data_IF_778823270102
#
_entry.id   IF_778823270102
#
_cell.length_a   1.000
_cell.length_b   1.000
_cell.length_c   1.000
_cell.angle_alpha   90.00
_cell.angle_beta   90.00
_cell.angle_gamma   90.00
#
_symmetry.space_group_name_H-M   'P 1'
#
loop_
_entity.id
_entity.type
_entity.pdbx_description
1 polymer ?
#
# COMPACT_ATOMS: atom_id res chain seq x y z
N UNK A 1 11.75 16.43 -2.16
CA UNK A 1 11.02 17.14 -0.78
C UNK A 1 12.43 16.83 0.38
N UNK A 2 13.83 16.34 0.11
CA UNK A 2 14.48 15.97 0.66
C UNK A 2 15.19 17.25 1.47
N UNK A 3 15.33 18.41 0.91
CA UNK A 3 15.86 19.43 1.67
C UNK A 3 14.45 20.03 2.30
N UNK A 4 13.46 19.84 1.80
CA UNK A 4 12.38 20.77 2.78
C UNK A 4 12.13 19.73 4.20
N UNK A 5 12.56 18.20 4.38
CA UNK A 5 12.37 17.46 4.84
C UNK A 5 13.75 17.67 5.89
N UNK A 6 14.49 18.37 5.54
CA UNK A 6 15.99 18.33 6.36
C UNK A 6 16.06 19.96 6.75
N UNK A 7 14.46 20.78 6.57
CA UNK A 7 14.87 22.04 7.17
C UNK A 7 15.18 22.85 6.47
N UNK A 8 16.14 23.12 4.87
CA UNK A 8 16.56 23.23 4.53
C UNK A 8 15.72 23.93 3.08
N UNK A 9 14.41 24.03 2.83
CA UNK A 9 13.43 24.47 2.40
C UNK A 9 12.34 24.78 2.90
N UNK A 10 11.35 25.42 2.90
CA UNK A 10 9.78 24.93 3.29
C UNK A 10 9.57 24.21 2.20
N UNK A 11 8.15 23.84 3.06
CA UNK A 11 7.64 22.52 2.08
C UNK A 11 6.93 22.97 0.66
N UNK A 12 6.29 23.97 1.09
CA UNK A 12 5.64 25.45 0.00
C UNK A 12 6.06 25.08 -1.23
N UNK A 13 7.90 25.71 -1.10
CA UNK A 13 8.28 25.60 -2.18
C UNK A 13 8.80 24.39 -2.75
N UNK A 14 9.25 23.04 -2.26
CA UNK A 14 9.51 22.24 -3.18
C UNK A 14 7.99 21.62 -3.27
N UNK A 15 6.69 21.82 -3.11
CA UNK A 15 5.33 21.73 -3.86
C UNK A 15 5.17 22.41 -4.89
N UNK A 16 5.92 23.92 -4.78
CA UNK A 16 5.39 24.41 -5.95
C UNK A 16 6.26 24.16 -7.36
N UNK A 17 7.35 23.25 -7.23
CA UNK A 17 7.86 22.45 -8.01
C UNK A 17 6.85 20.98 -8.65
N UNK A 18 6.42 20.95 -8.05
CA UNK A 18 5.65 19.57 -8.59
C UNK A 18 4.36 20.08 -9.60
N UNK A 19 3.93 21.28 -9.59
CA UNK A 19 2.65 22.04 -10.46
C UNK A 19 2.85 21.49 -11.87
N UNK A 20 4.42 21.41 -12.65
CA UNK A 20 4.16 21.04 -13.69
C UNK A 20 4.14 19.73 -13.72
N UNK A 21 3.86 19.27 -13.36
CA UNK A 21 3.45 17.40 -13.37
C UNK A 21 2.83 17.12 -14.44
N UNK A 22 1.78 18.17 -14.51
CA UNK A 22 0.30 17.72 -15.43
C UNK A 22 0.94 18.15 -17.28
N UNK A 23 2.18 18.77 -17.47
CA UNK A 23 2.95 18.11 -18.31
C UNK A 23 3.73 17.50 -18.54
N UNK A 24 4.17 16.76 -17.92
CA UNK A 24 5.29 15.67 -17.88
C UNK A 24 5.27 14.68 -18.26
N UNK A 25 5.91 13.73 -19.21
CA UNK A 25 5.92 12.67 -19.63
C UNK A 25 7.15 12.16 -19.45
N UNK A 26 8.51 12.19 -18.94
CA UNK A 26 9.41 11.58 -18.21
C UNK A 26 9.37 10.50 -17.37
N UNK A 27 9.82 9.80 -16.96
CA UNK A 27 9.25 8.19 -16.39
C UNK A 27 10.25 8.74 -14.67
N UNK A 28 11.43 9.04 -14.95
CA UNK A 28 12.14 9.29 -14.01
C UNK A 28 11.66 10.53 -12.58
N UNK A 29 11.26 11.59 -13.56
CA UNK A 29 10.49 12.82 -13.08
C UNK A 29 9.43 12.44 -12.37
N UNK A 30 8.07 11.62 -12.81
CA UNK A 30 7.46 10.98 -11.91
C UNK A 30 7.62 10.06 -11.10
N UNK A 31 8.30 9.11 -11.32
CA UNK A 31 8.87 8.02 -10.21
C UNK A 31 9.39 9.20 -9.15
N UNK A 32 10.31 10.13 -9.17
CA UNK A 32 10.51 10.45 -8.30
C UNK A 32 9.48 11.69 -7.53
N UNK A 33 8.79 12.21 -8.50
CA UNK A 33 7.71 12.65 -7.78
C UNK A 33 6.80 11.82 -6.92
N UNK A 34 6.32 10.83 -6.89
CA UNK A 34 5.52 10.02 -6.68
C UNK A 34 5.93 9.24 -5.16
N UNK A 35 7.06 8.48 -5.53
CA UNK A 35 8.17 8.63 -4.35
C UNK A 35 7.88 9.26 -2.89
N UNK A 36 7.89 10.83 -3.56
CA UNK A 36 7.45 11.69 -2.53
C UNK A 36 6.55 11.71 -1.69
N UNK A 37 4.82 12.14 -2.78
CA UNK A 37 3.96 11.85 -2.36
C UNK A 37 3.51 10.58 -1.65
N UNK A 38 3.86 9.39 -2.19
CA UNK A 38 4.10 8.24 -1.52
C UNK A 38 4.10 8.86 0.21
N UNK A 39 5.12 9.26 0.47
CA UNK A 39 5.33 9.34 1.76
C UNK A 39 4.35 10.51 2.39
N UNK A 40 3.92 11.20 1.92
CA UNK A 40 2.51 12.45 2.10
C UNK A 40 1.62 11.58 2.38
N UNK A 41 1.19 10.94 1.50
CA UNK A 41 0.24 9.57 1.23
C UNK A 41 0.25 8.64 2.87
N UNK A 42 1.11 8.19 2.47
CA UNK A 42 1.17 7.08 3.97
C UNK A 42 0.87 7.86 5.42
N UNK A 43 1.23 9.22 5.22
CA UNK A 43 0.90 9.80 6.69
C UNK A 43 -0.12 10.32 6.99
N UNK A 44 -1.07 10.83 5.83
CA UNK A 44 -1.70 11.37 5.79
C UNK A 44 -3.28 10.20 5.76
N UNK A 45 -2.94 8.82 5.55
CA UNK A 45 -3.63 8.26 5.14
C UNK A 45 -5.10 7.54 5.85
N UNK A 46 -4.61 7.32 7.17
CA UNK A 46 -5.75 7.62 8.29
C UNK A 46 -6.74 8.65 8.60
N UNK A 47 -6.49 9.64 7.75
CA UNK A 47 -7.59 10.57 7.71
C UNK A 47 -8.12 11.02 6.24
N UNK A 48 -9.58 10.78 5.70
CA UNK A 48 -10.19 10.50 5.09
C UNK A 48 -9.86 12.07 4.25
N UNK A 49 -9.80 13.08 4.97
CA UNK A 49 -10.32 14.52 4.71
C UNK A 49 -8.73 15.26 3.90
N UNK A 50 -7.87 14.73 4.55
CA UNK A 50 -6.31 14.75 3.97
C UNK A 50 -6.32 14.08 2.81
N UNK A 51 -6.61 12.93 3.05
CA UNK A 51 -6.37 12.28 1.69
C UNK A 51 -6.94 13.30 0.41
N UNK A 52 -8.57 13.30 0.50
CA UNK A 52 -9.08 13.93 -0.23
C UNK A 52 -8.76 14.77 -0.60
N UNK A 53 -8.20 16.07 0.02
CA UNK A 53 -6.68 17.09 -0.17
C UNK A 53 -5.51 16.54 -1.30
N UNK A 54 -4.67 15.90 -0.87
CA UNK A 54 -3.88 15.05 -2.01
C UNK A 54 -4.68 14.68 -3.22
N UNK A 55 -5.57 13.91 -3.22
CA UNK A 55 -6.15 13.55 -4.47
C UNK A 55 -6.51 14.48 -5.10
N UNK A 56 -7.50 15.71 -4.79
CA UNK A 56 -7.72 17.07 -5.56
C UNK A 56 -6.58 17.62 -6.33
N UNK A 57 -5.66 17.33 -5.79
CA UNK A 57 -4.20 18.22 -6.15
C UNK A 57 -3.85 17.45 -7.07
N UNK A 58 -3.32 16.55 -7.26
CA UNK A 58 -2.42 15.28 -7.60
C UNK A 58 -3.03 14.65 -8.88
N UNK A 59 -4.40 14.44 -8.40
CA UNK A 59 -5.11 13.46 -9.40
C UNK A 59 -5.91 14.18 -10.97
N UNK A 60 -5.40 15.42 -11.10
CA UNK A 60 -5.80 15.97 -12.45
C UNK A 60 -4.60 15.86 -12.80
N UNK A 61 -3.19 15.91 -12.43
CA UNK A 61 -2.17 16.02 -12.97
C UNK A 61 -1.27 14.77 -13.60
N UNK A 62 -2.08 13.66 -12.82
CA UNK A 62 -1.97 12.04 -13.42
C UNK A 62 -2.74 11.69 -14.93
N UNK A 63 -4.16 12.23 -14.40
CA UNK A 63 -4.93 12.09 -15.49
C UNK A 63 -4.52 13.03 -16.53
N UNK A 64 -3.89 13.94 -16.64
CA UNK A 64 -3.33 15.13 -17.60
C UNK A 64 -2.36 14.16 -18.34
N UNK A 65 -1.13 13.47 -17.38
CA UNK A 65 -0.35 12.87 -18.09
C UNK A 65 -0.67 11.91 -18.81
N UNK A 66 -1.66 10.82 -18.09
CA UNK A 66 -2.15 9.75 -18.92
C UNK A 66 -2.82 10.08 -20.21
N UNK A 67 -3.12 11.20 -20.19
CA UNK A 67 -3.64 11.74 -21.77
C UNK A 67 -2.94 12.28 -22.41
N UNK A 68 -1.45 12.32 -22.17
CA UNK A 68 -0.67 13.03 -23.07
C UNK A 68 0.24 11.27 -23.31
N UNK A 69 0.36 10.36 -22.79
CA UNK A 69 0.98 9.12 -22.78
C UNK A 69 0.23 8.24 -23.37
N UNK A 70 -1.03 7.94 -23.83
CA UNK A 70 -2.66 8.17 -23.93
C UNK A 70 -2.72 7.08 -23.08
N UNK A 71 -4.21 6.75 -22.50
CA UNK A 71 -4.53 6.04 -21.17
C UNK A 71 -4.42 5.11 -21.49
N UNK A 72 -4.48 3.96 -22.74
CA UNK A 72 -5.16 2.82 -22.89
C UNK A 72 -3.49 2.63 -23.57
N UNK A 73 -3.15 1.31 -23.56
CA UNK A 73 -1.80 0.33 -24.01
C UNK A 73 -1.94 0.79 -25.34
N UNK A 74 -0.94 0.99 -26.26
CA UNK A 74 -1.15 1.04 -27.67
C UNK A 74 -0.45 -0.47 -28.28
N UNK A 75 -1.34 -0.96 -29.09
CA UNK A 75 -0.78 -2.75 -29.25
C UNK A 75 0.91 -2.52 -29.67
N UNK A 76 1.75 -3.57 -29.46
CA UNK A 76 3.19 -3.31 -29.60
C UNK A 76 3.89 -2.23 -29.14
N UNK A 77 3.52 -1.65 -28.20
CA UNK A 77 4.30 -0.53 -27.57
C UNK A 77 5.23 -1.03 -26.32
N UNK A 78 6.35 -0.56 -26.57
CA UNK A 78 7.56 -0.98 -25.66
C UNK A 78 8.30 0.52 -25.29
N UNK A 79 9.04 0.61 -23.76
CA UNK A 79 9.74 1.57 -23.52
C UNK A 79 9.33 1.98 -22.46
N UNK A 80 9.53 3.23 -21.80
CA UNK A 80 9.40 3.66 -20.87
C UNK A 80 8.06 4.44 -20.09
N UNK A 81 7.24 4.48 -21.54
CA UNK A 81 5.64 4.76 -21.46
C UNK A 81 4.70 3.72 -20.93
N UNK A 82 5.22 2.64 -20.99
CA UNK A 82 4.78 1.44 -20.48
C UNK A 82 4.88 1.27 -18.70
N UNK A 83 5.38 1.48 -18.85
CA UNK A 83 6.26 1.66 -16.78
C UNK A 83 5.48 2.82 -16.14
N UNK A 84 5.29 4.32 -17.11
CA UNK A 84 5.10 5.50 -16.77
C UNK A 84 3.82 5.41 -16.73
N UNK A 85 2.81 4.30 -17.19
CA UNK A 85 1.20 4.37 -17.55
C UNK A 85 0.60 3.28 -16.29
N UNK A 86 2.08 2.41 -16.04
CA UNK A 86 1.37 1.43 -14.96
C UNK A 86 1.36 2.04 -13.87
N UNK A 87 2.77 3.07 -13.30
CA UNK A 87 3.18 3.66 -12.26
C UNK A 87 1.52 4.90 -12.23
N UNK A 88 0.88 5.45 -13.33
CA UNK A 88 -0.03 6.40 -13.25
C UNK A 88 -0.56 6.49 -12.45
N UNK A 89 -1.26 4.81 -13.39
CA UNK A 89 -2.88 4.25 -13.16
C UNK A 89 -2.53 3.35 -11.98
N UNK A 90 -1.55 2.98 -11.52
CA UNK A 90 -1.70 2.51 -10.25
C UNK A 90 -2.09 3.82 -8.88
N UNK A 91 -1.16 4.88 -9.26
CA UNK A 91 -1.88 6.06 -8.40
C UNK A 91 -3.50 6.44 -8.12
N UNK A 92 -3.58 6.67 -9.50
CA UNK A 92 -5.43 6.61 -10.35
C UNK A 92 -6.31 5.71 -9.57
N UNK A 93 -5.96 4.46 -9.61
CA UNK A 93 -6.86 3.38 -8.77
C UNK A 93 -6.97 3.73 -7.27
N UNK A 94 -5.50 4.03 -6.76
CA UNK A 94 -6.05 4.32 -5.26
C UNK A 94 -6.27 5.16 -4.76
N UNK A 95 -6.58 5.91 -5.47
CA UNK A 95 -7.73 7.39 -5.25
C UNK A 95 -8.66 6.76 -5.91
N UNK A 96 -9.26 5.74 -6.65
CA UNK A 96 -10.78 5.53 -7.24
C UNK A 96 -10.99 6.04 -8.29
N UNK A 97 -10.29 6.54 -9.07
CA UNK A 97 -10.35 7.31 -10.05
C UNK A 97 -11.48 6.37 -11.07
N UNK A 98 -12.62 6.89 -11.69
CA UNK A 98 -13.61 5.67 -12.24
C UNK A 98 -12.84 5.27 -13.13
N UNK A 99 -11.75 5.47 -14.37
CA UNK A 99 -11.70 5.65 -15.40
C UNK A 99 -10.65 4.50 -15.18
N UNK A 100 -10.06 4.35 -14.06
CA UNK A 100 -8.53 3.67 -13.71
C UNK A 100 -9.78 2.64 -13.08
N UNK A 101 -10.27 2.58 -12.29
CA UNK A 101 -11.52 1.46 -11.67
C UNK A 101 -11.99 0.65 -12.97
N UNK A 102 -12.48 1.30 -13.77
CA UNK A 102 -13.03 0.42 -14.94
C UNK A 102 -12.10 0.03 -15.97
N UNK A 103 -11.05 0.48 -16.00
CA UNK A 103 -9.83 0.02 -16.86
C UNK A 103 -9.60 -1.23 -15.88
N UNK A 104 -9.50 -1.54 -14.19
CA UNK A 104 -9.11 -2.69 -13.92
C UNK A 104 -9.66 -3.88 -13.83
N UNK A 105 -10.69 -3.64 -13.58
CA UNK A 105 -12.39 -4.08 -14.00
C UNK A 105 -12.33 -4.60 -15.19
N UNK A 106 -11.88 -4.48 -16.22
CA UNK A 106 -12.30 -4.69 -17.39
C UNK A 106 -10.94 -5.99 -17.71
N UNK A 107 -9.94 -5.31 -17.47
CA UNK A 107 -8.82 -6.51 -17.23
C UNK A 107 -8.69 -7.60 -16.49
N UNK A 108 -9.20 -7.28 -15.35
CA UNK A 108 -9.43 -8.37 -14.15
C UNK A 108 -10.53 -9.43 -14.82
N UNK A 109 -11.69 -9.34 -15.76
CA UNK A 109 -12.71 -9.73 -16.14
C UNK A 109 -12.09 -10.80 -17.15
N UNK A 110 -11.54 -9.77 -18.34
CA UNK A 110 -10.66 -10.74 -19.27
C UNK A 110 -9.80 -11.62 -19.04
N UNK A 111 -9.15 -11.78 -17.71
CA UNK A 111 -8.17 -12.89 -17.02
C UNK A 111 -9.54 -14.00 -16.31
N UNK A 112 -10.44 -13.34 -15.86
CA UNK A 112 -11.64 -14.65 -15.38
C UNK A 112 -12.07 -15.40 -16.23
N UNK A 113 -12.39 -15.01 -17.73
CA UNK A 113 -12.82 -15.58 -18.88
C UNK A 113 -11.26 -15.94 -19.33
N UNK A 114 -10.18 -16.09 -19.21
CA UNK A 114 -9.25 -16.90 -20.14
C UNK A 114 -9.14 -17.78 -18.97
N UNK A 115 -9.78 -18.36 -17.63
CA UNK A 115 -9.32 -19.07 -16.65
C UNK A 115 -7.75 -18.67 -15.84
N UNK A 116 -7.68 -17.77 -15.75
CA UNK A 116 -6.53 -16.74 -15.17
C UNK A 116 -5.29 -17.71 -15.45
N UNK A 117 -5.68 -17.79 -16.76
CA UNK A 117 -3.96 -18.00 -17.85
C UNK A 117 -2.80 -16.75 -18.27
N UNK A 118 -1.87 -17.10 -17.16
CA UNK A 118 -1.27 -15.81 -16.94
C UNK A 118 0.01 -15.39 -17.85
N UNK A 119 0.73 -16.05 -19.12
CA UNK A 119 1.08 -15.07 -19.72
C UNK A 119 0.95 -14.14 -20.53
N UNK A 120 -0.14 -13.91 -21.09
CA UNK A 120 -0.69 -13.20 -22.00
C UNK A 120 -1.54 -12.16 -21.93
N UNK A 121 -2.69 -12.06 -21.14
CA UNK A 121 -3.98 -11.42 -20.71
C UNK A 121 -3.55 -9.74 -19.78
N UNK A 122 -2.45 -9.97 -18.94
CA UNK A 122 -2.10 -8.41 -18.30
C UNK A 122 -0.41 -8.60 -18.10
N UNK A 123 -0.17 -7.17 -18.54
CA UNK A 123 1.28 -7.24 -19.02
C UNK A 123 1.68 -7.12 -16.89
N UNK A 124 2.66 -7.70 -16.93
CA UNK A 124 3.35 -7.61 -15.32
C UNK A 124 3.46 -6.30 -14.41
N UNK A 125 3.62 -5.07 -15.26
CA UNK A 125 3.80 -3.58 -14.66
C UNK A 125 1.83 -3.39 -14.11
N UNK A 126 0.70 -4.05 -15.05
CA UNK A 126 -0.41 -3.32 -14.04
C UNK A 126 -1.02 -4.47 -13.38
N UNK A 127 -0.37 -6.18 -13.24
CA UNK A 127 -1.12 -6.98 -12.79
C UNK A 127 -0.98 -6.50 -10.67
N UNK A 128 -0.11 -6.39 -10.33
CA UNK A 128 -0.44 -5.48 -8.94
C UNK A 128 -1.66 -4.69 -8.78
N UNK A 129 -1.93 -4.08 -9.56
CA UNK A 129 -3.03 -2.53 -9.32
C UNK A 129 -4.16 -3.27 -9.92
N UNK A 130 -4.49 -3.81 -10.95
CA UNK A 130 -5.58 -5.05 -11.58
C UNK A 130 -5.84 -6.00 -10.09
N UNK A 131 -5.48 -6.38 -9.80
CA UNK A 131 -5.28 -7.52 -8.71
C UNK A 131 -5.77 -7.05 -7.30
N UNK A 132 -5.22 -5.68 -7.13
CA UNK A 132 -6.03 -5.12 -6.02
C UNK A 132 -6.69 -4.37 -6.25
N UNK A 133 -6.58 -3.30 -7.29
CA UNK A 133 -8.16 -3.03 -7.50
C UNK A 133 -9.43 -3.51 -7.59
N UNK A 134 -9.47 -4.81 -7.93
CA UNK A 134 -10.61 -6.21 -8.08
C UNK A 134 -10.57 -6.22 -6.40
N UNK A 135 -9.92 -6.89 -5.95
CA UNK A 135 -10.10 -7.14 -4.50
C UNK A 135 -10.61 -5.72 -3.66
N UNK A 136 -10.04 -4.41 -3.69
CA UNK A 136 -11.04 -3.67 -2.88
C UNK A 136 -12.23 -3.10 -3.58
N UNK A 137 -12.52 -3.09 -4.87
CA UNK A 137 -13.72 -2.43 -5.09
C UNK A 137 -14.43 -3.95 -5.99
N UNK A 138 -14.85 -4.70 -5.14
CA UNK A 138 -15.20 -6.32 -6.10
C UNK A 138 -16.47 -5.50 -6.95
N UNK A 139 -16.95 -6.02 -8.37
CA UNK A 139 -18.03 -6.20 -8.50
C UNK A 139 -19.38 -6.83 -7.84
N UNK A 140 -20.64 -6.51 -7.74
CA UNK A 140 -21.61 -7.05 -7.05
C UNK A 140 -21.58 -8.51 -7.91
N UNK A 141 -21.65 -9.47 -6.61
CA UNK A 141 -21.45 -11.42 -7.23
C UNK A 141 -20.15 -12.08 -7.09
N UNK A 142 -19.43 -10.80 -7.39
CA UNK A 142 -17.54 -11.58 -7.74
C UNK A 142 -17.02 -11.88 -6.41
N UNK A 143 -15.66 -12.89 -6.71
CA UNK A 143 -15.51 -12.94 -5.44
C UNK A 143 -13.83 -12.90 -6.04
N UNK A 144 -13.20 -11.47 -6.32
CA UNK A 144 -11.84 -11.49 -6.62
C UNK A 144 -10.68 -12.49 -6.07
N UNK A 145 -10.96 -11.71 -4.53
CA UNK A 145 -9.81 -12.56 -3.49
C UNK A 145 -10.03 -14.12 -3.25
N UNK A 146 -10.88 -14.79 -3.49
CA UNK A 146 -11.21 -16.20 -4.09
C UNK A 146 -10.32 -16.49 -5.05
N UNK A 147 -10.64 -16.08 -5.88
CA UNK A 147 -10.16 -16.30 -7.11
C UNK A 147 -8.49 -16.04 -7.31
N UNK A 148 -7.98 -15.34 -6.60
CA UNK A 148 -6.66 -14.85 -6.35
C UNK A 148 -6.02 -15.69 -5.59
N UNK A 149 -6.58 -16.13 -4.51
CA UNK A 149 -6.15 -17.01 -3.56
C UNK A 149 -6.22 -18.70 -4.10
N UNK A 150 -6.93 -18.85 -5.24
CA UNK A 150 -7.73 -20.03 -5.99
C UNK A 150 -5.98 -20.34 -6.61
N UNK A 151 -5.52 -19.01 -7.33
CA UNK A 151 -4.17 -18.74 -8.29
C UNK A 151 -2.67 -18.92 -7.18
N UNK A 152 -2.85 -18.39 -6.18
CA UNK A 152 -1.70 -18.53 -5.69
C UNK A 152 -1.43 -19.53 -5.06
N UNK A 153 -2.41 -20.37 -4.97
CA UNK A 153 -1.87 -21.93 -4.41
C UNK A 153 -1.68 -22.92 -5.29
N UNK A 154 -2.17 -22.75 -6.99
CA UNK A 154 -1.90 -23.31 -8.11
C UNK A 154 -0.19 -22.81 -8.59
N UNK A 155 0.03 -21.34 -8.43
CA UNK A 155 1.48 -20.62 -8.95
C UNK A 155 2.53 -21.51 -8.41
N UNK A 156 3.60 -21.46 -8.81
CA UNK A 156 4.89 -22.55 -9.01
C UNK A 156 5.95 -20.84 -9.04
N UNK A 157 5.37 -20.71 -9.99
CA UNK A 157 6.32 -19.04 -9.93
C UNK A 157 6.75 -18.20 -8.49
N UNK A 158 7.77 -18.18 -7.69
CA UNK A 158 7.62 -17.17 -6.82
C UNK A 158 7.22 -16.09 -6.61
N UNK A 159 7.58 -14.95 -7.70
CA UNK A 159 7.21 -13.59 -7.63
C UNK A 159 6.03 -13.55 -8.18
N UNK A 160 5.10 -14.15 -8.98
CA UNK A 160 3.94 -14.57 -9.06
C UNK A 160 3.06 -14.83 -8.07
N UNK A 161 3.49 -15.49 -7.10
CA UNK A 161 2.63 -16.06 -5.85
C UNK A 161 2.75 -14.35 -5.04
N UNK A 162 4.47 -14.56 -4.81
CA UNK A 162 4.25 -12.84 -3.93
C UNK A 162 3.28 -11.98 -4.30
N UNK A 163 3.37 -11.44 -5.61
CA UNK A 163 2.45 -10.71 -6.16
C UNK A 163 0.89 -11.28 -6.08
N UNK A 164 0.46 -12.22 -6.08
CA UNK A 164 -1.33 -13.01 -5.99
C UNK A 164 -1.02 -12.36 -4.16
N UNK A 165 -0.64 -13.19 -3.30
CA UNK A 165 -1.25 -13.12 -2.24
C UNK A 165 -1.00 -11.33 -1.75
N UNK A 166 0.54 -10.64 -2.22
CA UNK A 166 0.37 -8.96 -1.87
C UNK A 166 -1.30 -8.78 -2.10
N UNK A 167 -1.66 -8.75 -3.16
CA UNK A 167 -2.51 -8.36 -3.57
C UNK A 167 -4.43 -8.44 -3.02
N UNK A 168 -4.21 -9.56 -1.84
CA UNK A 168 -4.74 -9.54 -1.64
C UNK A 168 -4.63 -8.57 0.35
N UNK A 169 -3.83 -7.92 -0.32
CA UNK A 169 -3.65 -6.99 1.20
C UNK A 169 -4.41 -5.43 1.00
N UNK A 170 -5.27 -5.84 0.21
CA UNK A 170 -6.09 -4.16 -0.66
C UNK A 170 -7.45 -4.63 -0.21
N UNK A 171 -7.72 -6.32 0.91
CA UNK A 171 -8.76 -6.20 0.54
C UNK A 171 -9.63 -5.46 1.86
N UNK A 172 -10.87 -4.98 1.41
CA UNK A 172 -11.58 -3.72 2.38
C UNK A 172 -12.52 -4.68 3.77
N UNK A 173 -13.02 -5.92 2.98
CA UNK A 173 -14.01 -7.06 4.11
C UNK A 173 -13.26 -7.33 4.99
N UNK A 174 -13.44 -6.88 6.48
CA UNK A 174 -12.98 -7.20 7.67
C UNK A 174 -12.38 -8.96 8.13
N UNK A 175 -14.39 -9.40 7.76
CA UNK A 175 -14.43 -10.90 7.83
C UNK A 175 -13.59 -11.51 7.09
N UNK A 176 -13.50 -11.51 5.81
CA UNK A 176 -12.43 -11.87 5.12
C UNK A 176 -11.23 -12.09 5.06
N UNK A 177 -10.67 -10.47 5.76
CA UNK A 177 -9.41 -10.37 5.74
C UNK A 177 -8.77 -11.30 7.93
N UNK A 178 -9.73 -11.60 8.40
CA UNK A 178 -9.40 -12.12 9.32
C UNK A 178 -9.53 -13.95 9.50
N UNK A 179 -10.27 -14.12 8.51
CA UNK A 179 -10.38 -15.47 8.00
C UNK A 179 -8.68 -15.98 7.00
N UNK A 180 -8.40 -15.07 6.46
CA UNK A 180 -7.34 -14.93 5.46
C UNK A 180 -5.96 -14.76 6.93
N UNK A 181 -5.99 -14.01 7.54
CA UNK A 181 -5.12 -13.53 9.00
C UNK A 181 -4.75 -15.31 9.25
N UNK A 182 -5.73 -15.79 9.96
CA UNK A 182 -6.15 -17.15 10.48
C UNK A 182 -5.35 -18.22 9.65
N UNK A 183 -5.61 -18.10 8.61
CA UNK A 183 -5.30 -19.30 8.02
C UNK A 183 -3.73 -19.05 7.42
N UNK A 184 -3.56 -18.24 7.22
CA UNK A 184 -1.72 -17.83 6.43
C UNK A 184 -1.19 -17.50 8.19
N UNK A 185 -1.67 -17.61 9.36
CA UNK A 185 -0.65 -17.55 10.46
C UNK A 185 -1.18 -18.78 11.30
N UNK A 186 -1.74 -20.17 10.96
CA UNK A 186 -2.53 -21.56 11.31
C UNK A 186 -0.82 -22.44 10.72
N UNK A 187 -0.02 -22.81 11.77
CA UNK A 187 0.85 -24.43 11.80
C UNK A 187 0.02 -24.82 10.73
N UNK A 188 1.28 -25.66 10.20
CA UNK A 188 1.36 -26.28 8.56
C UNK A 188 0.54 -26.31 7.24
N UNK A 189 0.26 -24.36 7.25
CA UNK A 189 -0.42 -24.15 5.78
C UNK A 189 0.35 -24.31 4.85
N UNK A 190 -0.29 -23.95 3.79
CA UNK A 190 0.16 -23.82 2.21
C UNK A 190 0.51 -22.98 1.89
N UNK A 191 1.03 -21.79 2.41
CA UNK A 191 1.37 -20.41 1.98
C UNK A 191 2.91 -20.45 2.78
N UNK A 192 3.83 -19.99 1.41
CA UNK A 192 4.93 -19.98 1.66
C UNK A 192 5.55 -18.85 2.49
N UNK A 193 6.77 -18.94 3.53
CA UNK A 193 7.16 -18.30 4.73
C UNK A 193 7.24 -16.84 4.16
N UNK A 194 7.98 -16.96 3.44
CA UNK A 194 8.50 -15.58 2.23
C UNK A 194 7.01 -14.12 2.29
N UNK A 195 6.12 -15.12 1.59
CA UNK A 195 4.90 -14.57 0.94
C UNK A 195 4.20 -13.99 2.35
N UNK A 196 4.29 -14.72 3.18
CA UNK A 196 3.14 -14.53 4.65
C UNK A 196 3.69 -13.52 4.90
N UNK A 197 5.06 -13.41 5.51
CA UNK A 197 5.92 -11.88 6.13
C UNK A 197 5.75 -10.86 5.03
N UNK A 198 5.76 -11.00 3.25
CA UNK A 198 5.45 -9.89 2.55
C UNK A 198 3.89 -9.40 2.65
N UNK A 199 3.35 -10.01 3.02
CA UNK A 199 1.74 -10.06 2.97
C UNK A 199 1.33 -8.92 4.68
N UNK A 200 1.97 -9.45 5.62
CA UNK A 200 1.73 -9.05 6.69
C UNK A 200 2.56 -7.71 6.81
N UNK A 201 3.55 -7.46 6.02
CA UNK A 201 4.10 -5.84 5.92
C UNK A 201 3.16 -4.99 4.92
N UNK A 202 2.84 -5.93 4.15
CA UNK A 202 2.08 -4.95 2.85
C UNK A 202 0.95 -4.13 3.84
N UNK A 203 0.17 -5.11 4.92
CA UNK A 203 -1.33 -5.21 5.59
C UNK A 203 -0.99 -4.34 6.49
N UNK A 204 0.50 -3.77 7.52
CA UNK A 204 1.09 -2.80 8.25
C UNK A 204 0.46 -1.60 7.23
N UNK A 205 0.88 -1.23 6.23
CA UNK A 205 1.12 -0.29 5.59
C UNK A 205 -0.48 0.24 4.87
N UNK A 206 -1.49 -0.85 4.58
CA UNK A 206 -2.70 -0.60 4.18
C UNK A 206 -3.49 0.05 5.52
N UNK A 207 -4.01 0.72 5.02
CA UNK A 207 -5.22 2.25 5.89
C UNK A 207 -6.19 1.00 6.66
N UNK A 208 -7.02 0.91 5.84
CA UNK A 208 -8.17 -0.20 6.31
C UNK A 208 -8.22 -1.46 7.53
N UNK A 209 -6.66 -1.89 6.51
CA UNK A 209 -6.35 -3.40 7.36
C UNK A 209 -5.31 -3.43 8.22
N UNK A 210 -4.33 -2.26 8.36
CA UNK A 210 -3.85 -2.62 9.83
C UNK A 210 -3.94 -2.92 11.10
N UNK A 211 -5.29 -1.76 11.17
CA UNK A 211 -5.75 -1.50 12.42
C UNK A 211 -6.17 -3.45 13.06
N UNK A 212 -7.16 -3.84 12.45
CA UNK A 212 -7.69 -5.34 12.18
C UNK A 212 -6.17 -6.39 12.27
N UNK A 213 -4.89 -5.69 11.53
CA UNK A 213 -4.07 -6.81 11.59
C UNK A 213 -3.05 -6.51 12.58
N UNK A 214 -2.85 -5.35 13.48
CA UNK A 214 -2.71 -4.92 14.50
C UNK A 214 -2.93 -5.58 15.87
N UNK A 215 -4.32 -5.58 15.82
CA UNK A 215 -4.73 -6.64 16.73
C UNK A 215 -5.16 -7.70 16.60
N UNK A 216 -4.91 -8.69 15.51
CA UNK A 216 -4.85 -9.95 14.89
C UNK A 216 -3.68 -9.95 16.12
N UNK A 217 -2.57 -9.95 15.31
CA UNK A 217 -0.97 -10.09 15.72
C UNK A 217 -1.25 -9.91 17.01
N UNK A 218 -1.37 -8.98 18.09
CA UNK A 218 -1.38 -8.71 19.51
C UNK A 218 -2.10 -9.79 20.09
N UNK A 219 -3.42 -10.07 19.43
CA UNK A 219 -4.15 -10.77 20.44
C UNK A 219 -3.60 -12.18 20.06
N UNK A 220 -2.88 -13.01 19.25
CA UNK A 220 -2.36 -14.33 18.16
C UNK A 220 -1.04 -14.38 18.94
N UNK A 221 0.05 -13.22 19.59
CA UNK A 221 1.28 -13.39 19.59
C UNK A 221 1.60 -14.82 20.83
N UNK A 222 0.84 -14.91 21.81
CA UNK A 222 0.57 -15.73 23.33
C UNK A 222 -0.33 -17.05 22.25
N UNK A 223 0.76 -18.03 21.83
CA UNK A 223 0.00 -19.39 21.45
C UNK A 223 -0.10 -19.46 19.64
N UNK A 224 0.52 -19.00 19.10
CA UNK A 224 0.61 -19.04 17.87
C UNK A 224 2.13 -19.17 17.06
N UNK A 225 2.86 -20.34 16.78
CA UNK A 225 4.02 -20.82 16.71
C UNK A 225 4.48 -19.66 15.55
N UNK A 226 3.78 -18.81 14.81
CA UNK A 226 4.61 -18.08 13.66
C UNK A 226 3.81 -16.94 13.93
N UNK A 227 3.35 -16.16 15.01
CA UNK A 227 3.59 -15.27 15.75
C UNK A 227 4.29 -14.75 16.29
N UNK A 228 5.86 -15.25 16.05
CA UNK A 228 7.25 -15.05 16.82
C UNK A 228 7.19 -13.20 16.84
N UNK A 229 8.17 -12.89 18.01
CA UNK A 229 9.08 -11.60 18.26
C UNK A 229 9.69 -11.33 16.87
N UNK A 230 10.35 -12.18 16.13
CA UNK A 230 10.71 -11.07 14.29
C UNK A 230 9.91 -11.16 13.80
N UNK A 231 8.66 -11.84 13.73
CA UNK A 231 7.18 -11.39 12.91
C UNK A 231 6.64 -9.96 13.30
N UNK A 232 6.53 -9.88 14.88
CA UNK A 232 6.15 -8.52 15.24
C UNK A 232 6.71 -7.29 15.28
N UNK A 233 8.48 -7.74 15.88
CA UNK A 233 9.14 -6.61 14.95
C UNK A 233 9.28 -6.31 13.59
N UNK A 234 9.25 -7.13 12.77
CA UNK A 234 8.80 -7.06 11.27
C UNK A 234 7.43 -6.48 11.12
N UNK A 235 7.01 -6.26 11.56
CA UNK A 235 5.23 -5.88 11.51
C UNK A 235 5.27 -4.48 11.92
N UNK A 236 5.85 -4.34 13.61
CA UNK A 236 5.77 -2.93 13.51
C UNK A 236 7.09 -1.89 12.67
N UNK A 237 8.11 -2.77 12.83
CA UNK A 237 8.85 -1.81 11.83
C UNK A 237 7.96 -1.10 10.58
N UNK A 238 7.33 -1.99 9.95
CA UNK A 238 6.55 -2.04 8.44
C UNK A 238 5.23 -0.50 9.06
N UNK A 239 4.55 -0.82 10.33
CA UNK A 239 3.70 0.29 10.93
C UNK A 239 4.64 1.58 10.90
N UNK A 240 5.80 1.47 11.32
CA UNK A 240 6.48 2.89 12.17
C UNK A 240 6.90 3.89 10.88
N UNK A 241 6.17 3.90 9.78
CA UNK A 241 6.05 4.72 8.93
C UNK A 241 4.50 5.11 8.33
N UNK A 242 4.17 5.10 9.38
CA UNK A 242 2.82 5.80 9.57
C UNK A 242 2.20 6.55 10.49
N UNK A 243 0.83 7.26 10.43
CA UNK A 243 0.81 8.13 11.58
C UNK A 243 -0.32 7.49 12.02
N UNK A 244 0.08 6.85 13.42
CA UNK A 244 -0.82 5.84 13.97
C UNK A 244 -1.81 6.23 15.16
N UNK A 245 -1.60 7.36 15.67
CA UNK A 245 -2.37 8.10 16.66
C UNK A 245 -1.54 8.09 18.31
N UNK A 246 -1.44 8.78 19.19
CA UNK A 246 -0.90 8.73 20.30
C UNK A 246 -1.29 7.53 21.22
N UNK A 247 -2.76 7.21 21.50
CA UNK A 247 -3.59 5.97 21.47
C UNK A 247 -3.13 5.01 21.25
N UNK A 248 -2.48 4.58 19.75
CA UNK A 248 -2.11 3.08 19.38
C UNK A 248 -0.46 3.08 19.52
N UNK A 249 -0.22 4.29 19.59
CA UNK A 249 1.87 4.22 20.33
C UNK A 249 1.44 3.63 21.50
N UNK A 250 0.66 4.21 21.83
CA UNK A 250 0.77 3.19 24.02
C UNK A 250 0.30 2.16 23.56
N UNK A 251 -0.78 1.83 23.35
CA UNK A 251 -1.09 0.80 23.06
C UNK A 251 -0.45 -0.73 22.78
N UNK A 252 0.79 -0.18 21.83
CA UNK A 252 1.52 -1.16 21.64
C UNK A 252 3.01 -1.10 22.26
N UNK A 253 3.56 0.17 23.12
CA UNK A 253 4.54 0.67 24.28
C UNK A 253 3.43 -0.72 25.18
N UNK A 254 2.60 -0.42 25.55
CA UNK A 254 1.77 -1.53 26.20
C UNK A 254 1.97 -3.00 26.23
N UNK A 255 1.71 -3.56 25.07
CA UNK A 255 2.03 -4.92 24.64
C UNK A 255 3.02 -5.31 24.41
N UNK A 256 4.74 -4.20 23.95
CA UNK A 256 5.84 -4.58 24.10
C UNK A 256 6.06 -4.78 25.74
N UNK A 257 6.10 -3.54 26.53
CA UNK A 257 5.76 -4.18 28.28
C UNK A 257 5.17 -5.16 28.86
N UNK A 258 4.49 -5.39 28.49
CA UNK A 258 3.74 -7.10 28.78
C UNK A 258 4.21 -8.21 28.08
N UNK A 259 5.16 -8.69 27.26
CA UNK A 259 5.48 -9.20 26.66
C UNK A 259 6.83 -9.14 26.47
N UNK A 260 7.90 -8.13 27.53
CA UNK A 260 9.48 -7.53 27.37
C UNK A 260 10.41 -9.17 27.34
N UNK A 261 9.61 -10.23 28.51
CA UNK A 261 10.63 -11.72 28.05
C UNK A 261 10.56 -12.13 27.09
N UNK A 262 9.52 -12.34 25.89
CA UNK A 262 9.54 -12.30 24.76
C UNK A 262 10.17 -12.39 23.63
N UNK A 263 9.78 -10.96 23.99
CA UNK A 263 10.54 -9.43 22.87
C UNK A 263 12.03 -8.97 22.73
N UNK A 264 12.43 -9.67 23.94
CA UNK A 264 13.87 -9.67 24.68
C UNK A 264 14.93 -9.57 23.16
N UNK A 265 14.89 -10.57 21.99
CA UNK A 265 15.82 -10.46 21.31
C UNK A 265 15.66 -9.78 19.99
N UNK A 266 14.57 -9.02 19.69
CA UNK A 266 14.20 -8.05 19.19
C UNK A 266 13.84 -6.18 19.48
N UNK A 267 14.37 -6.14 21.09
CA UNK A 267 13.68 -4.80 21.70
C UNK A 267 14.65 -3.89 21.07
N UNK A 268 15.95 -3.61 20.66
CA UNK A 268 16.53 -2.55 19.98
C UNK A 268 15.64 -2.02 18.80
N UNK A 269 14.86 -3.18 17.94
CA UNK A 269 14.21 -2.95 16.59
C UNK A 269 13.12 -2.60 17.37
N UNK A 270 12.38 -3.07 18.03
CA UNK A 270 10.99 -2.33 18.69
C UNK A 270 10.91 -0.83 19.07
N UNK A 271 11.94 -0.65 20.11
CA UNK A 271 12.82 0.72 20.42
C UNK A 271 12.72 1.88 19.22
N UNK A 272 13.53 1.17 18.22
CA UNK A 272 13.68 2.02 17.37
C UNK A 272 12.43 1.95 16.02
N UNK A 273 11.45 1.43 16.39
CA UNK A 273 9.75 1.80 15.89
C UNK A 273 9.16 2.25 16.18
N UNK A 274 9.16 2.14 17.64
CA UNK A 274 8.07 3.18 18.58
C UNK A 274 9.37 4.61 18.66
N UNK A 275 9.81 5.35 18.33
CA UNK A 275 10.71 6.13 18.52
C UNK A 275 10.42 6.80 16.96
N UNK A 276 10.31 6.15 15.95
CA UNK A 276 9.80 6.87 14.42
C UNK A 276 8.48 6.84 14.74
N UNK A 277 7.61 5.93 15.46
CA UNK A 277 5.97 5.98 15.59
C UNK A 277 5.13 7.82 15.97
N UNK A 278 6.37 7.82 17.15
CA UNK A 278 5.99 8.83 17.78
C UNK A 278 6.45 10.33 16.97
N UNK A 279 7.87 10.10 16.13
CA UNK A 279 7.96 10.97 14.90
C UNK A 279 6.89 11.30 14.34
N UNK A 280 6.04 10.41 13.71
CA UNK A 280 5.27 10.89 12.37
C UNK A 280 4.28 11.08 13.29
N UNK A 281 3.47 11.17 14.42
CA UNK A 281 2.76 11.45 14.93
C UNK A 281 3.22 13.14 14.75
N UNK A 282 4.35 13.63 15.86
CA UNK A 282 4.75 14.46 15.93
C UNK A 282 5.02 15.81 14.72
N UNK A 283 5.53 14.73 13.59
CA UNK A 283 5.24 15.45 12.33
C UNK A 283 3.74 15.93 11.46
N UNK A 284 2.98 14.73 11.88
CA UNK A 284 1.96 15.26 11.34
C UNK A 284 1.12 16.34 11.54
N UNK A 285 1.40 16.85 13.35
CA UNK A 285 0.76 17.81 14.04
C UNK A 285 1.62 19.20 13.52
N UNK A 286 2.59 19.35 12.85
CA UNK A 286 3.71 20.30 12.86
C UNK A 286 4.14 20.36 11.11
N UNK A 287 4.83 19.83 10.20
CA UNK A 287 4.98 19.69 9.17
C UNK A 287 3.64 19.25 8.32
N UNK A 288 3.18 18.51 8.67
CA UNK A 288 1.32 17.84 7.82
C UNK A 288 1.03 19.21 7.72
N UNK A 289 0.37 20.12 8.62
CA UNK A 289 -0.32 20.99 9.13
C UNK A 289 -0.29 21.86 7.38
N UNK A 290 1.26 22.49 7.20
CA UNK A 290 1.32 23.28 5.83
C UNK A 290 1.29 22.88 5.12
N UNK A 291 1.49 21.36 4.88
CA UNK A 291 1.35 20.37 3.41
C UNK A 291 -0.43 20.73 3.23
N UNK A 292 -1.11 20.45 4.27
CA UNK A 292 -2.36 20.46 3.94
C UNK A 292 -3.09 21.59 3.84
N UNK A 293 -2.42 22.83 4.41
CA UNK A 293 -2.90 24.46 3.83
C UNK A 293 -2.60 24.43 2.51
N UNK A 294 -1.55 24.00 2.24
CA UNK A 294 -1.24 24.05 0.47
C UNK A 294 -1.77 23.46 -0.30
N UNK A 295 -2.24 22.59 -0.07
CA UNK A 295 -3.22 21.74 -0.77
C UNK A 295 -4.66 22.09 -1.15
N UNK A 296 -5.35 22.94 0.22
CA UNK A 296 -6.05 23.73 0.33
C UNK A 296 -6.30 24.90 -0.52
N UNK A 297 -5.26 25.17 -1.63
CA UNK A 297 -5.52 26.50 -2.16
C UNK A 297 -4.62 26.38 -3.63
N UNK A 298 -4.12 25.20 -3.66
CA UNK A 298 -3.31 24.32 -4.79
C UNK A 298 -4.20 23.30 -5.76
#
# INVERSE_FOLDING_TARGET
MTFATAGYSDQETALRLTKFLGTETDLVVWQTALDHFRQIYDKFSDNVDDVVLLKNYILPKINSALDLIKFSHPEGEKGTNVTLRALLLNWACSFEDSRCVDFAQEKFQEWLDQNGYLPTTIPGDYQQLIYCTAVAIPKVGTTPSDFILGKYKAEINSVHKTRLLSSLSCLKEDAKLQILLKDITNPGNDFVEADRTSFLKNLANSINERRITLEFLMNNFEGNDFVTSQIMATFFTALSSSVLGDETVAEIEAFISKHAAALAPVSATLDTAIAQMKLQNEWYTSGGARILDWFRTN
#
